data_IF_367472947483
#
_entry.id   IF_367472947483
#
_cell.length_a   1.000
_cell.length_b   1.000
_cell.length_c   1.000
_cell.angle_alpha   90.00
_cell.angle_beta   90.00
_cell.angle_gamma   90.00
#
_symmetry.space_group_name_H-M   'P 1'
#
loop_
_entity.id
_entity.type
_entity.pdbx_description
1 polymer ?
#
# COMPACT_ATOMS: atom_id res chain seq x y z
N UNK A 1 -21.65 -18.64 4.06
CA UNK A 1 -19.85 -18.94 4.68
C UNK A 1 -19.35 -18.02 4.56
N UNK A 2 -17.86 -18.15 4.76
CA UNK A 2 -17.30 -16.40 4.44
C UNK A 2 -15.76 -17.05 3.52
N UNK A 3 -15.15 -16.61 3.13
CA UNK A 3 -13.95 -17.07 2.36
C UNK A 3 -12.61 -17.33 3.48
N UNK A 4 -12.93 -16.93 5.00
CA UNK A 4 -11.87 -17.17 5.62
C UNK A 4 -12.10 -18.83 6.64
N UNK A 5 -13.60 -19.15 6.09
CA UNK A 5 -13.94 -20.23 6.42
C UNK A 5 -13.60 -21.84 5.78
N UNK A 6 -13.88 -21.20 4.10
CA UNK A 6 -13.92 -22.31 3.29
C UNK A 6 -12.43 -22.42 2.42
N UNK A 7 -12.17 -20.93 2.20
CA UNK A 7 -10.90 -21.09 1.46
C UNK A 7 -9.72 -20.83 1.94
N UNK A 8 -9.46 -20.00 2.86
CA UNK A 8 -8.19 -19.40 3.30
C UNK A 8 -7.52 -20.63 4.01
N UNK A 9 -7.75 -21.68 5.07
CA UNK A 9 -7.06 -22.47 5.46
C UNK A 9 -6.34 -23.63 4.10
N UNK A 10 -7.08 -23.45 3.32
CA UNK A 10 -6.36 -24.50 2.14
C UNK A 10 -5.40 -23.47 1.07
N UNK A 11 -5.56 -22.19 0.79
CA UNK A 11 -4.74 -21.40 0.52
C UNK A 11 -3.39 -21.33 1.32
N UNK A 12 -3.46 -20.98 2.20
CA UNK A 12 -2.56 -21.09 3.26
C UNK A 12 -1.72 -22.00 3.51
N UNK A 13 -2.46 -23.41 3.58
CA UNK A 13 -1.56 -24.60 3.36
C UNK A 13 -0.61 -25.04 2.29
N UNK A 14 -1.19 -24.40 0.92
CA UNK A 14 -0.52 -24.40 -0.16
C UNK A 14 0.85 -23.27 -0.23
N UNK A 15 0.72 -22.01 -0.11
CA UNK A 15 1.21 -21.14 1.01
C UNK A 15 2.77 -21.82 1.45
N UNK A 16 2.36 -22.26 2.57
CA UNK A 16 3.41 -22.96 3.63
C UNK A 16 4.12 -24.44 2.66
N UNK A 17 3.72 -24.88 2.08
CA UNK A 17 4.39 -25.78 1.50
C UNK A 17 5.44 -25.32 0.33
N UNK A 18 5.12 -24.08 -0.40
CA UNK A 18 6.43 -23.33 -1.25
C UNK A 18 6.73 -22.35 -0.48
N UNK A 19 7.05 -22.47 1.19
CA UNK A 19 7.83 -21.26 2.03
C UNK A 19 8.76 -21.54 2.04
N UNK A 20 9.86 -20.71 1.27
CA UNK A 20 11.56 -21.22 0.59
C UNK A 20 11.48 -21.72 -0.50
N UNK A 21 10.95 -21.84 -1.14
CA UNK A 21 10.82 -22.17 -2.54
C UNK A 21 11.12 -20.69 -3.82
N UNK A 22 10.76 -19.40 -3.24
CA UNK A 22 10.89 -18.69 -4.10
C UNK A 22 11.85 -17.73 -3.98
N UNK A 23 12.63 -17.97 -5.57
CA UNK A 23 13.46 -17.00 -5.73
C UNK A 23 13.77 -15.49 -5.54
N UNK A 24 14.47 -15.40 -4.56
CA UNK A 24 14.51 -13.80 -4.21
C UNK A 24 15.47 -13.21 -5.42
N UNK A 25 15.29 -12.19 -6.71
CA UNK A 25 16.04 -11.41 -7.50
C UNK A 25 16.56 -10.34 -7.27
N UNK A 26 17.52 -10.18 -7.06
CA UNK A 26 17.97 -8.82 -7.03
C UNK A 26 18.10 -7.97 -8.71
N UNK A 27 17.37 -7.14 -8.61
CA UNK A 27 17.09 -6.21 -9.96
C UNK A 27 18.01 -5.72 -10.83
N UNK A 28 19.06 -5.63 -10.18
CA UNK A 28 20.61 -5.10 -10.44
C UNK A 28 21.66 -5.60 -10.35
N UNK A 29 21.82 -7.19 -10.11
CA UNK A 29 22.91 -7.77 -9.84
C UNK A 29 22.72 -9.23 -11.29
N UNK A 30 24.08 -9.45 -12.11
CA UNK A 30 23.98 -10.27 -13.21
C UNK A 30 24.08 -11.82 -12.52
N UNK A 31 23.74 -11.80 -11.16
CA UNK A 31 23.59 -12.73 -10.20
C UNK A 31 22.41 -13.04 -9.89
N UNK A 32 22.29 -14.75 -10.45
CA UNK A 32 20.99 -15.88 -10.30
C UNK A 32 20.50 -15.34 -8.94
N UNK A 33 18.97 -15.28 -9.35
CA UNK A 33 18.38 -15.91 -8.25
C UNK A 33 18.75 -16.63 -7.44
N UNK A 34 18.36 -16.39 -6.27
CA UNK A 34 18.85 -17.45 -4.63
C UNK A 34 17.55 -17.92 -4.71
N UNK A 35 17.14 -19.05 -4.77
CA UNK A 35 16.34 -19.56 -4.10
C UNK A 35 16.63 -19.68 -2.43
N UNK A 36 15.91 -18.93 -1.36
CA UNK A 36 15.75 -19.14 -0.28
C UNK A 36 14.83 -20.13 0.30
N UNK A 37 16.06 -21.24 1.09
CA UNK A 37 15.61 -22.14 2.10
C UNK A 37 13.97 -21.89 3.06
N UNK A 38 13.53 -22.87 3.62
CA UNK A 38 12.29 -22.10 4.42
C UNK A 38 12.95 -21.63 5.55
N UNK A 39 14.00 -22.22 6.25
CA UNK A 39 14.95 -21.49 7.20
C UNK A 39 15.08 -19.79 6.95
N UNK A 40 16.00 -19.56 5.66
CA UNK A 40 16.19 -18.66 5.26
C UNK A 40 15.33 -17.43 5.61
N UNK A 41 13.91 -17.98 4.79
CA UNK A 41 12.30 -17.22 4.55
C UNK A 41 12.14 -17.21 6.01
N UNK A 42 12.30 -17.76 6.84
CA UNK A 42 11.58 -17.49 8.29
C UNK A 42 12.38 -16.71 9.48
N UNK A 43 13.66 -16.16 8.83
CA UNK A 43 14.72 -16.10 9.58
C UNK A 43 14.77 -14.11 8.63
N UNK A 44 14.28 -14.01 7.68
CA UNK A 44 14.08 -12.64 7.30
C UNK A 44 14.19 -11.33 8.45
N UNK A 45 15.13 -10.67 8.16
CA UNK A 45 15.06 -9.78 9.20
C UNK A 45 13.77 -8.64 9.30
N UNK A 46 13.68 -8.11 10.67
CA UNK A 46 11.88 -7.19 10.87
C UNK A 46 12.25 -6.17 10.09
N UNK A 47 13.67 -5.03 9.87
CA UNK A 47 13.64 -3.78 9.13
C UNK A 47 13.86 -4.31 7.48
N UNK A 48 12.64 -3.67 6.38
CA UNK A 48 12.86 -3.78 5.30
C UNK A 48 14.59 -3.43 4.48
N UNK A 49 14.66 -4.56 3.76
CA UNK A 49 15.92 -4.85 3.15
C UNK A 49 16.29 -3.69 2.16
N UNK A 50 15.10 -3.41 1.91
CA UNK A 50 15.59 -1.87 0.23
C UNK A 50 14.69 -0.69 1.39
N UNK A 51 14.55 -1.03 2.20
CA UNK A 51 14.56 0.88 3.28
C UNK A 51 13.22 1.48 2.39
N UNK A 52 12.73 0.64 1.78
CA UNK A 52 11.41 1.24 0.69
C UNK A 52 9.77 1.05 1.52
N UNK A 53 9.14 2.24 1.87
CA UNK A 53 7.65 1.83 2.23
C UNK A 53 6.93 2.21 0.63
N UNK A 54 6.07 1.28 0.37
CA UNK A 54 4.59 1.68 -0.17
C UNK A 54 3.66 1.85 0.20
N UNK A 55 3.30 2.95 -0.68
CA UNK A 55 1.78 3.76 0.11
C UNK A 55 0.49 3.81 -1.19
N UNK A 56 -0.04 2.49 -1.20
CA UNK A 56 -0.98 2.12 -2.28
C UNK A 56 -2.32 1.65 -1.42
N UNK A 57 -3.14 2.18 -2.54
CA UNK A 57 -4.71 2.31 -2.70
C UNK A 57 -4.93 0.62 -2.52
N UNK A 58 -6.21 0.37 -1.52
CA UNK A 58 -6.65 -0.98 -1.51
C UNK A 58 -7.54 -1.81 -2.18
N UNK A 59 -7.10 -1.32 -3.40
CA UNK A 59 -7.66 -1.82 -4.57
C UNK A 59 -7.21 -3.61 -4.84
N UNK A 60 -8.26 -3.84 -4.82
CA UNK A 60 -8.29 -5.82 -5.34
C UNK A 60 -7.37 -6.17 -6.62
N UNK A 61 -7.75 -4.97 -7.53
CA UNK A 61 -6.93 -5.65 -8.89
C UNK A 61 -5.14 -5.20 -8.32
N UNK A 62 -4.76 -4.08 -7.59
CA UNK A 62 -3.36 -4.21 -7.51
C UNK A 62 -2.71 -4.67 -6.34
N UNK A 63 -1.32 -5.60 -6.76
CA UNK A 63 -0.75 -6.53 -5.72
C UNK A 63 0.46 -5.36 -5.95
N UNK A 64 0.81 -4.60 -4.49
CA UNK A 64 1.79 -3.82 -4.79
C UNK A 64 3.19 -4.68 -5.00
N UNK A 65 3.44 -5.91 -4.37
CA UNK A 65 4.75 -6.45 -4.46
C UNK A 65 5.09 -6.82 -5.90
N UNK A 66 3.93 -7.76 -6.74
CA UNK A 66 4.09 -8.00 -7.78
C UNK A 66 4.65 -6.87 -8.83
N UNK A 67 3.59 -5.61 -9.07
CA UNK A 67 3.44 -4.87 -9.79
C UNK A 67 5.02 -3.76 -9.62
N UNK A 68 5.74 -3.91 -8.18
CA UNK A 68 6.98 -3.37 -8.49
C UNK A 68 8.12 -4.30 -8.02
N UNK A 69 7.85 -5.38 -8.80
CA UNK A 69 8.96 -6.74 -7.97
C UNK A 69 10.06 -6.59 -6.75
N UNK A 70 9.16 -6.46 -5.82
CA UNK A 70 9.29 -6.48 -4.52
C UNK A 70 9.19 -7.84 -3.33
N UNK A 71 10.01 -8.47 -3.12
CA UNK A 71 9.47 -9.93 -2.50
C UNK A 71 9.18 -9.62 -1.19
N UNK A 72 9.20 -10.70 -0.37
CA UNK A 72 8.72 -10.71 0.78
C UNK A 72 10.15 -10.34 1.90
N UNK A 73 9.91 -9.22 2.78
CA UNK A 73 11.32 -8.96 3.35
C UNK A 73 11.80 -7.32 2.82
N UNK A 74 11.64 -7.08 1.69
CA UNK A 74 12.01 -5.95 0.29
C UNK A 74 11.78 -4.60 1.19
N UNK A 75 10.24 -4.42 1.78
CA UNK A 75 9.29 -3.05 1.73
C UNK A 75 8.42 -3.27 2.84
N UNK A 76 7.77 -2.30 3.23
CA UNK A 76 6.81 -2.07 3.88
C UNK A 76 5.36 -1.61 2.59
N UNK A 77 4.43 -2.81 3.14
CA UNK A 77 3.20 -2.30 2.62
C UNK A 77 1.89 -1.70 3.12
N UNK A 78 2.27 -0.31 3.19
CA UNK A 78 0.74 0.91 3.90
C UNK A 78 -0.48 0.67 2.40
N UNK A 79 -1.44 0.31 2.91
CA UNK A 79 -2.49 0.58 2.00
C UNK A 79 -4.17 0.70 2.71
N UNK A 80 -4.50 2.16 2.24
CA UNK A 80 -5.85 2.04 2.62
C UNK A 80 -6.61 2.65 1.15
N UNK A 81 -8.01 2.99 1.39
CA UNK A 81 -8.85 3.54 0.65
C UNK A 81 -8.20 4.82 0.07
N UNK A 82 -7.66 4.52 -1.68
CA UNK A 82 -7.59 5.64 -2.28
C UNK A 82 -5.28 6.08 -2.08
N UNK A 83 -5.11 5.49 -1.42
CA UNK A 83 -3.72 5.20 -1.75
C UNK A 83 -3.37 6.73 -0.66
N UNK A 84 -4.08 7.12 0.54
CA UNK A 84 -3.69 8.81 0.70
C UNK A 84 -2.99 8.26 1.68
N UNK A 85 -1.82 9.58 1.51
CA UNK A 85 -0.73 9.60 2.41
C UNK A 85 -0.96 10.22 3.97
N UNK A 86 -2.27 11.02 3.85
CA UNK A 86 -2.69 11.77 5.13
C UNK A 86 -2.53 11.04 6.12
N UNK A 87 -3.53 9.54 5.90
CA UNK A 87 -3.78 8.39 6.69
C UNK A 87 -2.46 7.06 6.46
N UNK A 88 -1.95 7.28 5.84
CA UNK A 88 -0.58 6.11 5.97
C UNK A 88 0.07 7.07 6.26
N UNK A 89 0.56 8.15 6.93
CA UNK A 89 1.46 9.19 7.66
C UNK A 89 1.85 8.44 9.28
N UNK A 90 1.01 7.59 10.07
CA UNK A 90 1.55 7.03 11.18
C UNK A 90 2.23 5.64 10.94
N UNK A 91 1.47 5.17 9.97
CA UNK A 91 2.86 4.11 9.53
C UNK A 91 4.10 4.36 9.40
N UNK A 92 3.85 5.36 8.22
CA UNK A 92 5.22 5.89 7.92
C UNK A 92 6.56 6.19 8.52
N UNK A 93 6.32 7.23 10.19
CA UNK A 93 6.42 7.29 11.17
C UNK A 93 7.52 6.33 11.38
N UNK A 94 6.52 5.50 11.72
CA UNK A 94 6.98 4.15 12.41
C UNK A 94 8.28 3.58 11.37
N UNK A 95 7.92 3.31 10.24
CA UNK A 95 8.37 2.78 9.57
C UNK A 95 9.60 3.00 9.15
N UNK A 96 10.18 4.62 9.50
CA UNK A 96 11.50 5.48 8.97
C UNK A 96 11.75 5.24 10.46
N UNK A 97 11.32 5.52 11.60
CA UNK A 97 12.02 6.00 13.34
C UNK A 97 12.34 4.85 13.67
N UNK A 98 11.45 3.70 13.65
CA UNK A 98 11.79 1.94 14.04
C UNK A 98 12.45 0.89 13.26
N UNK A 99 11.75 1.36 11.90
CA UNK A 99 12.49 -0.38 11.25
C UNK A 99 13.54 0.52 9.81
N UNK A 100 13.97 1.56 9.84
CA UNK A 100 15.52 2.49 9.01
C UNK A 100 14.58 2.33 7.37
N UNK A 101 13.32 2.52 7.18
CA UNK A 101 13.25 2.93 5.84
C UNK A 101 13.61 4.50 5.94
N UNK A 102 13.70 4.67 4.24
CA UNK A 102 14.63 6.05 3.69
C UNK A 102 14.06 6.29 2.15
N UNK A 103 13.26 5.87 1.77
CA UNK A 103 12.66 5.70 0.46
C UNK A 103 10.98 5.64 0.45
N UNK A 104 9.88 6.64 -0.10
CA UNK A 104 8.47 6.42 -0.09
C UNK A 104 8.05 6.35 -1.48
N UNK A 105 7.20 5.58 -2.00
CA UNK A 105 6.26 5.12 -3.02
C UNK A 105 5.37 5.16 -2.87
N UNK A 106 4.64 6.20 -3.36
CA UNK A 106 3.26 6.80 -3.52
C UNK A 106 2.58 6.17 -5.06
N UNK A 107 1.28 5.42 -4.63
CA UNK A 107 1.06 4.28 -5.75
C UNK A 107 -0.24 4.94 -5.76
N UNK A 108 -0.65 5.68 -6.88
CA UNK A 108 -2.65 5.37 -6.99
C UNK A 108 -2.74 4.33 -8.28
N UNK A 109 -3.92 4.74 -8.56
CA UNK A 109 -4.48 3.55 -9.78
C UNK A 109 -5.76 4.16 -10.43
N UNK A 110 -5.72 3.84 -12.33
CA UNK A 110 -6.99 4.14 -13.07
C UNK A 110 -7.94 3.58 -12.35
N UNK A 111 -9.42 4.13 -12.70
CA UNK A 111 -10.83 3.35 -12.30
C UNK A 111 -10.56 3.64 -10.82
N UNK A 112 -10.17 4.09 -9.92
CA UNK A 112 -9.96 4.20 -8.44
C UNK A 112 -11.36 4.92 -8.08
N UNK A 113 -11.95 3.94 -7.03
CA UNK A 113 -13.65 4.05 -6.64
C UNK A 113 -13.35 5.72 -5.44
N UNK A 114 -12.11 6.01 -5.57
CA UNK A 114 -12.22 7.52 -4.46
C UNK A 114 -12.60 8.83 -5.69
N UNK A 115 -12.61 8.32 -6.51
CA UNK A 115 -13.01 9.43 -8.05
C UNK A 115 -14.33 9.81 -8.15
N UNK A 116 -15.43 8.57 -8.06
CA UNK A 116 -17.04 8.49 -8.11
C UNK A 116 -17.51 8.87 -7.63
N UNK A 117 -16.77 9.67 -5.95
CA UNK A 117 -17.94 9.73 -4.86
C UNK A 117 -17.75 11.20 -3.90
N UNK A 118 -18.46 12.07 -3.40
CA UNK A 118 -17.94 12.70 -2.14
C UNK A 118 -18.45 12.05 -0.96
N UNK A 119 -17.73 12.92 -0.28
CA UNK A 119 -17.82 12.30 1.36
C UNK A 119 -19.55 12.15 1.88
N UNK A 120 -20.46 13.07 1.36
CA UNK A 120 -21.31 13.42 1.95
C UNK A 120 -22.53 11.90 1.28
N UNK A 121 -22.26 11.59 0.05
CA UNK A 121 -22.85 10.56 -0.55
C UNK A 121 -22.46 9.41 0.24
N UNK A 122 -21.57 8.93 0.96
CA UNK A 122 -20.79 8.53 2.06
C UNK A 122 -21.75 8.30 3.16
N UNK A 123 -22.17 9.54 3.56
CA UNK A 123 -23.02 9.53 4.81
C UNK A 123 -24.23 9.41 4.62
N UNK A 124 -24.67 9.69 3.20
CA UNK A 124 -26.34 9.37 3.28
C UNK A 124 -26.52 7.53 3.89
N UNK A 125 -25.49 7.31 2.78
CA UNK A 125 -25.92 6.10 3.06
C UNK A 125 -25.37 4.96 4.47
N UNK A 126 -24.53 5.36 4.92
CA UNK A 126 -24.22 5.37 6.38
C UNK A 126 -25.41 5.24 6.74
N UNK A 127 -26.26 6.73 6.97
CA UNK A 127 -27.44 7.24 7.98
C UNK A 127 -28.18 6.33 7.23
N UNK A 128 -28.21 5.87 6.43
CA UNK A 128 -29.72 5.05 5.97
C UNK A 128 -29.64 3.70 6.86
N UNK A 129 -28.85 3.46 7.44
CA UNK A 129 -28.62 1.76 7.66
C UNK A 129 -28.50 1.75 9.51
N UNK A 130 -27.79 3.00 9.61
CA UNK A 130 -27.48 3.02 11.49
C UNK A 130 -28.44 4.08 11.38
N UNK A 131 -28.68 3.70 13.31
CA UNK A 131 -29.62 4.91 14.55
C UNK A 131 -28.78 5.83 14.38
N UNK A 132 -29.70 7.11 14.26
CA UNK A 132 -29.60 8.44 14.91
C UNK A 132 -28.37 8.97 15.50
N UNK A 133 -28.38 8.12 16.93
CA UNK A 133 -27.36 8.01 17.82
C UNK A 133 -25.94 8.23 17.43
N UNK A 134 -26.08 7.61 15.82
CA UNK A 134 -24.08 7.47 15.43
C UNK A 134 -24.08 8.26 14.45
N UNK A 135 -25.05 9.49 14.12
CA UNK A 135 -24.88 10.05 13.41
C UNK A 135 -23.35 10.84 13.43
N UNK A 136 -23.30 11.57 14.66
CA UNK A 136 -21.63 12.33 15.02
C UNK A 136 -20.63 11.75 14.67
N UNK A 137 -20.34 10.37 14.08
CA UNK A 137 -18.99 9.62 14.03
C UNK A 137 -19.12 9.61 12.63
N UNK A 138 -20.45 9.64 11.82
CA UNK A 138 -20.30 9.67 10.59
C UNK A 138 -19.49 11.20 10.27
N UNK A 139 -20.01 12.00 10.31
CA UNK A 139 -19.95 13.49 10.12
C UNK A 139 -18.59 13.62 10.64
N UNK A 140 -17.86 13.23 11.35
CA UNK A 140 -16.36 13.06 11.27
C UNK A 140 -15.61 12.29 10.48
N UNK A 141 -15.76 11.27 10.08
CA UNK A 141 -15.28 10.41 8.52
C UNK A 141 -15.13 11.17 7.35
N UNK A 142 -13.79 11.70 7.35
CA UNK A 142 -13.42 12.10 6.26
C UNK A 142 -12.67 11.47 5.12
N UNK A 143 -13.38 10.90 4.47
CA UNK A 143 -13.43 9.97 3.15
C UNK A 143 -11.95 10.03 2.24
N UNK A 144 -11.52 11.09 2.39
CA UNK A 144 -10.51 11.51 1.26
C UNK A 144 -10.62 11.14 0.09
N UNK A 145 -11.68 11.53 -0.67
CA UNK A 145 -11.67 11.34 -1.79
C UNK A 145 -10.98 12.79 -2.11
N UNK A 146 -10.76 12.25 -3.71
CA UNK A 146 -10.20 12.83 -4.86
C UNK A 146 -10.72 13.05 -6.51
N UNK A 147 -10.58 14.79 -6.81
CA UNK A 147 -12.01 14.57 -8.38
C UNK A 147 -10.47 14.91 -9.46
N UNK A 148 -9.12 14.49 -9.41
CA UNK A 148 -8.22 14.09 -10.05
C UNK A 148 -6.58 13.28 -9.61
N UNK A 149 -6.70 12.36 -10.15
CA UNK A 149 -6.21 11.05 -9.90
C UNK A 149 -4.60 11.94 -9.89
N UNK A 150 -3.81 12.30 -10.76
CA UNK A 150 -2.37 13.31 -11.19
C UNK A 150 -2.28 13.64 -10.13
N UNK A 151 -3.36 15.08 -10.06
CA UNK A 151 -3.15 15.73 -8.66
C UNK A 151 -3.27 15.63 -7.49
N UNK A 152 -3.82 14.20 -7.35
CA UNK A 152 -3.95 13.28 -5.83
C UNK A 152 -2.49 12.73 -5.48
N UNK A 153 -2.03 12.36 -6.63
CA UNK A 153 -0.56 12.01 -6.56
C UNK A 153 0.70 12.60 -6.09
N UNK A 154 0.53 13.64 -6.95
CA UNK A 154 1.31 15.53 -6.71
C UNK A 154 1.18 15.63 -5.68
N UNK A 155 -0.18 15.71 -5.04
CA UNK A 155 -0.39 16.58 -3.55
C UNK A 155 -0.15 15.44 -3.28
N UNK A 156 -0.55 14.21 -2.85
CA UNK A 156 0.15 13.32 -1.74
C UNK A 156 1.72 13.43 -1.52
N UNK A 157 2.66 13.67 -2.59
CA UNK A 157 3.89 13.41 -3.00
C UNK A 157 4.22 14.29 -1.96
N UNK A 158 4.10 15.73 -2.40
CA UNK A 158 4.12 17.50 -1.93
C UNK A 158 3.66 17.50 -0.21
N UNK A 159 2.69 16.79 -0.12
CA UNK A 159 2.06 16.55 1.32
C UNK A 159 3.21 15.56 2.55
N UNK A 160 4.02 14.83 1.74
CA UNK A 160 5.25 13.62 2.62
C UNK A 160 6.07 14.82 2.56
N UNK A 161 6.47 15.05 1.50
CA UNK A 161 7.90 16.41 1.10
C UNK A 161 7.80 17.24 2.26
N UNK A 162 6.90 18.00 2.13
CA UNK A 162 6.76 18.29 3.33
C UNK A 162 6.60 18.64 4.63
N UNK A 163 6.29 17.31 5.11
CA UNK A 163 5.61 17.01 6.34
C UNK A 163 6.72 17.06 7.25
N UNK A 164 6.70 17.53 8.63
CA UNK A 164 7.70 17.67 9.57
C UNK A 164 8.29 16.64 10.64
N UNK A 165 7.61 15.33 10.26
CA UNK A 165 7.18 13.83 10.77
C UNK A 165 7.88 12.76 10.04
N UNK A 166 8.35 13.73 8.73
CA UNK A 166 8.95 12.36 7.49
C UNK A 166 10.07 13.18 7.49
N UNK A 167 11.12 11.63 7.72
CA UNK A 167 12.81 12.43 7.43
C UNK A 167 12.93 13.33 5.92
N UNK A 168 14.19 13.86 6.21
CA UNK A 168 14.16 15.03 5.01
C UNK A 168 15.14 14.73 4.45
N UNK A 169 15.93 13.68 4.63
CA UNK A 169 16.56 12.98 3.78
C UNK A 169 15.48 11.83 2.70
N UNK A 170 14.20 11.62 3.08
CA UNK A 170 13.70 10.88 2.46
C UNK A 170 13.31 11.03 1.06
N UNK A 171 13.44 9.87 0.23
CA UNK A 171 13.26 9.98 -1.11
C UNK A 171 11.44 9.70 -1.56
N UNK A 172 10.77 10.87 -1.72
CA UNK A 172 9.50 10.39 -2.85
C UNK A 172 8.89 10.44 -3.63
N UNK A 173 8.36 9.47 -4.94
CA UNK A 173 8.27 9.22 -5.36
C UNK A 173 6.67 8.67 -5.95
N UNK A 174 5.98 9.58 -6.81
CA UNK A 174 4.53 9.66 -7.23
C UNK A 174 4.31 8.55 -8.67
N UNK A 175 3.62 7.66 -8.43
CA UNK A 175 3.53 6.71 -10.03
C UNK A 175 1.72 6.48 -10.00
N UNK A 176 1.18 6.23 -10.89
CA UNK A 176 0.18 5.91 -11.38
C UNK A 176 0.60 4.47 -11.91
N UNK A 177 -0.82 3.58 -11.27
CA UNK A 177 -0.68 2.23 -11.55
C UNK A 177 -2.14 1.75 -12.85
N UNK A 178 -1.46 1.45 -13.98
CA UNK A 178 -3.18 1.45 -14.71
C UNK A 178 -3.71 0.62 -15.07
N UNK A 179 -4.59 -0.05 -14.26
CA UNK A 179 -5.73 -1.18 -13.57
C UNK A 179 -5.56 -1.95 -15.12
N UNK A 180 -5.89 -1.65 -16.31
CA UNK A 180 -5.80 -2.05 -17.22
C UNK A 180 -4.73 -2.65 -17.82
N UNK A 181 -3.64 -2.58 -17.50
CA UNK A 181 -2.45 -3.04 -18.40
C UNK A 181 -1.06 -3.55 -17.35
N UNK A 182 -1.29 -3.06 -16.20
CA UNK A 182 -0.51 -3.67 -15.13
C UNK A 182 0.58 -2.39 -14.85
N UNK A 183 0.93 -1.26 -15.85
CA UNK A 183 1.91 -0.45 -16.22
C UNK A 183 2.33 0.83 -14.78
N UNK A 184 3.26 0.64 -14.44
CA UNK A 184 3.39 2.11 -13.17
C UNK A 184 4.07 2.76 -13.64
N UNK A 185 3.18 4.38 -14.17
CA UNK A 185 3.31 5.52 -15.11
C UNK A 185 4.09 6.23 -13.79
N UNK A 186 5.05 6.78 -13.89
CA UNK A 186 5.70 7.62 -12.42
C UNK A 186 5.40 9.06 -13.14
N UNK A 187 4.33 9.94 -12.21
CA UNK A 187 3.64 11.29 -12.08
C UNK A 187 5.04 12.37 -11.87
N UNK A 188 6.14 11.83 -10.48
CA UNK A 188 6.77 12.93 -9.57
C UNK A 188 7.51 12.35 -9.16
#
# INVERSE_FOLDING_TARGET
MSYAAESLPAANKAYQANFGSKASCEPFSRLKCIELTQDQQGSLPLPPGKKVAIVGCMDARLDTSAATGLHEGDSHHIRNAGGRAAEALRSLVISQELLGTREIIVIHHTDCGMLTFKSERLHDLIKKRVDPAHYPAIEQLAALEFGDLDKSITDDVAFLKAHPLILKETVVSGYKYHVETGELEKVV
#
